data_IF_278465735155
#
_entry.id   IF_278465735155
#
_cell.length_a   1.000
_cell.length_b   1.000
_cell.length_c   1.000
_cell.angle_alpha   90.00
_cell.angle_beta   90.00
_cell.angle_gamma   90.00
#
_symmetry.space_group_name_H-M   'P 1'
#
loop_
_entity.id
_entity.type
_entity.pdbx_description
1 polymer ?
#
# COMPACT_ATOMS: atom_id res chain seq x y z
N UNK A 1 4.98 35.37 23.25
CA UNK A 1 6.10 35.82 22.73
C UNK A 1 5.38 36.47 21.27
N UNK A 2 4.75 37.98 21.34
CA UNK A 2 3.91 37.90 20.29
C UNK A 2 4.42 38.86 19.36
N UNK A 3 4.70 38.03 17.64
CA UNK A 3 5.40 38.52 16.61
C UNK A 3 4.58 39.98 16.48
N UNK A 4 5.34 41.06 16.44
CA UNK A 4 4.46 42.10 16.16
C UNK A 4 5.17 42.24 14.35
N UNK A 5 3.99 42.45 14.08
CA UNK A 5 3.19 43.09 12.78
C UNK A 5 3.86 44.27 12.26
N UNK A 6 4.52 44.14 11.45
CA UNK A 6 5.04 45.60 10.77
C UNK A 6 3.99 46.52 10.15
N UNK A 7 3.74 47.56 10.55
CA UNK A 7 2.52 48.51 10.20
C UNK A 7 3.23 49.76 9.59
N UNK A 8 4.35 49.72 8.48
CA UNK A 8 5.03 50.49 7.68
C UNK A 8 3.85 51.07 6.64
N UNK A 9 3.90 52.28 5.75
CA UNK A 9 3.21 52.33 4.76
C UNK A 9 3.52 51.71 3.51
N UNK A 10 2.57 51.56 2.69
CA UNK A 10 2.80 50.52 1.25
C UNK A 10 4.24 51.27 0.25
N UNK A 11 5.33 50.25 0.20
CA UNK A 11 6.16 51.14 -1.01
C UNK A 11 5.35 51.29 -2.42
N UNK A 12 6.07 52.58 -2.22
CA UNK A 12 4.97 52.64 -3.89
C UNK A 12 5.56 51.88 -5.20
N UNK A 13 4.51 51.50 -5.59
CA UNK A 13 4.59 50.79 -6.77
C UNK A 13 5.56 51.58 -7.87
N UNK A 14 6.49 51.88 -8.31
CA UNK A 14 7.14 52.25 -9.33
C UNK A 14 7.07 51.27 -10.26
N UNK A 15 6.02 52.38 -11.49
CA UNK A 15 6.01 51.36 -12.84
C UNK A 15 7.58 51.07 -13.78
N UNK A 16 6.88 49.77 -13.94
CA UNK A 16 8.26 48.92 -14.62
C UNK A 16 8.07 49.80 -16.30
N UNK A 17 9.79 50.47 -16.30
CA UNK A 17 9.87 51.34 -17.28
C UNK A 17 9.33 50.47 -18.70
N UNK A 18 8.99 50.71 -19.82
CA UNK A 18 8.36 49.76 -20.86
C UNK A 18 9.99 49.36 -21.27
N UNK A 19 10.41 47.97 -21.70
CA UNK A 19 11.33 47.56 -21.76
C UNK A 19 11.86 48.01 -23.15
N UNK A 20 12.94 48.61 -23.45
CA UNK A 20 13.46 48.84 -24.70
C UNK A 20 13.33 47.67 -25.58
N UNK A 21 13.58 46.66 -25.34
CA UNK A 21 13.41 45.51 -26.01
C UNK A 21 12.44 45.19 -27.02
N UNK A 22 12.35 44.95 -27.82
CA UNK A 22 10.96 44.46 -29.01
C UNK A 22 10.52 43.01 -28.37
N UNK A 23 9.35 43.03 -28.04
CA UNK A 23 8.91 41.47 -27.61
C UNK A 23 9.86 40.79 -28.22
N UNK A 24 9.83 39.77 -27.87
CA UNK A 24 10.78 38.87 -28.63
C UNK A 24 9.68 37.33 -28.79
N UNK A 25 9.24 37.39 -30.36
CA UNK A 25 8.07 36.17 -30.42
C UNK A 25 8.02 35.00 -29.56
N UNK A 26 7.39 34.89 -28.95
CA UNK A 26 6.80 33.74 -27.83
C UNK A 26 6.77 31.98 -28.64
N UNK A 27 7.45 31.33 -28.21
CA UNK A 27 6.96 29.85 -29.00
C UNK A 27 5.67 29.49 -28.75
N UNK A 28 5.12 29.16 -30.25
CA UNK A 28 3.90 28.61 -30.41
C UNK A 28 3.02 28.39 -29.01
N UNK A 29 3.41 26.82 -28.20
CA UNK A 29 2.97 26.86 -26.87
C UNK A 29 4.04 27.16 -25.35
N UNK A 30 3.70 28.03 -25.09
CA UNK A 30 4.53 28.33 -23.99
C UNK A 30 4.16 27.50 -23.42
N UNK A 31 3.24 27.48 -23.14
CA UNK A 31 2.80 26.54 -21.77
C UNK A 31 2.77 24.97 -21.75
N UNK A 32 3.62 24.27 -22.79
CA UNK A 32 3.47 22.93 -22.82
C UNK A 32 5.27 23.16 -22.64
N UNK A 33 5.90 24.08 -23.49
CA UNK A 33 7.04 24.13 -23.32
C UNK A 33 7.45 24.03 -21.93
N UNK A 34 7.14 24.95 -21.40
CA UNK A 34 7.15 25.33 -20.05
C UNK A 34 6.83 24.00 -18.90
N UNK A 35 5.91 23.30 -19.38
CA UNK A 35 5.80 21.89 -18.73
C UNK A 35 6.16 20.84 -18.81
N UNK A 36 7.34 21.16 -19.82
CA UNK A 36 8.16 20.07 -20.34
C UNK A 36 9.43 19.84 -19.91
N UNK A 37 10.07 21.90 -19.65
CA UNK A 37 10.64 21.26 -18.60
C UNK A 37 10.81 22.11 -17.39
N UNK A 38 9.96 22.30 -16.65
CA UNK A 38 9.76 21.84 -15.34
C UNK A 38 9.96 20.18 -15.29
N UNK A 39 8.80 19.19 -16.06
CA UNK A 39 9.00 17.37 -16.00
C UNK A 39 10.97 17.44 -15.44
N UNK A 40 11.81 18.02 -16.44
CA UNK A 40 12.95 17.49 -15.76
C UNK A 40 13.49 18.17 -14.12
N UNK A 41 12.43 18.53 -13.45
CA UNK A 41 13.11 19.20 -12.32
C UNK A 41 14.25 19.66 -12.04
N UNK A 42 14.57 20.47 -13.65
CA UNK A 42 16.25 20.76 -13.59
C UNK A 42 16.46 22.64 -12.88
N UNK A 43 15.45 22.88 -13.00
CA UNK A 43 15.54 24.31 -12.02
C UNK A 43 15.43 24.91 -10.50
N UNK A 44 16.32 25.50 -10.43
CA UNK A 44 16.87 25.81 -9.17
C UNK A 44 17.67 24.72 -8.52
N UNK A 45 17.93 23.72 -9.09
CA UNK A 45 18.35 22.30 -8.45
C UNK A 45 20.01 22.62 -8.43
N UNK A 46 20.23 22.12 -7.30
CA UNK A 46 21.99 21.72 -7.32
C UNK A 46 22.97 21.78 -8.13
N UNK A 47 24.27 22.22 -8.34
CA UNK A 47 25.01 21.94 -9.18
C UNK A 47 25.43 20.86 -9.76
N UNK A 48 25.93 20.42 -10.80
CA UNK A 48 26.51 18.90 -10.72
C UNK A 48 27.60 18.50 -12.16
N UNK A 49 28.64 17.97 -11.89
CA UNK A 49 29.95 18.30 -12.29
C UNK A 49 29.66 17.69 -13.86
N UNK A 50 28.59 16.75 -13.51
CA UNK A 50 28.80 16.36 -15.36
C UNK A 50 28.12 17.58 -16.38
N UNK A 51 27.60 18.53 -16.52
CA UNK A 51 27.42 19.53 -16.66
C UNK A 51 27.94 20.62 -16.62
N UNK A 52 28.62 20.68 -15.61
CA UNK A 52 30.05 21.53 -15.51
C UNK A 52 30.97 21.44 -16.35
N UNK A 53 31.24 20.35 -16.49
CA UNK A 53 32.25 19.71 -16.99
C UNK A 53 32.28 19.84 -19.08
N UNK A 54 30.88 19.94 -18.86
CA UNK A 54 30.62 19.91 -20.76
C UNK A 54 30.21 21.25 -20.99
N UNK A 55 29.96 22.28 -19.72
CA UNK A 55 30.19 24.01 -20.05
C UNK A 55 31.60 23.94 -20.45
N UNK A 56 32.21 23.31 -19.29
CA UNK A 56 33.95 24.37 -19.19
C UNK A 56 34.80 23.75 -20.67
N UNK A 57 34.45 22.31 -21.26
CA UNK A 57 34.53 21.99 -22.68
C UNK A 57 34.40 22.87 -23.69
N UNK A 58 32.83 23.37 -23.75
CA UNK A 58 32.37 24.17 -24.62
C UNK A 58 32.66 25.47 -24.73
N UNK A 59 33.65 25.78 -24.01
CA UNK A 59 34.45 27.17 -23.85
C UNK A 59 36.01 26.84 -24.21
N UNK A 60 36.23 25.70 -23.48
CA UNK A 60 37.75 25.13 -24.34
C UNK A 60 37.77 25.29 -25.46
N UNK A 61 36.93 24.24 -26.41
CA UNK A 61 36.56 24.07 -27.91
C UNK A 61 36.73 25.52 -28.62
N UNK A 62 35.78 26.52 -28.60
CA UNK A 62 35.62 26.71 -28.75
C UNK A 62 36.66 28.27 -28.81
N UNK A 63 37.88 28.47 -27.42
CA UNK A 63 38.66 29.28 -27.24
C UNK A 63 38.00 30.40 -26.68
N UNK A 64 37.09 30.58 -26.10
CA UNK A 64 35.85 31.61 -25.55
C UNK A 64 35.70 31.25 -23.97
N UNK A 65 35.73 33.01 -23.58
CA UNK A 65 35.52 33.43 -22.52
C UNK A 65 34.55 32.61 -21.71
N UNK A 66 33.46 32.19 -21.95
CA UNK A 66 32.56 31.92 -21.17
C UNK A 66 31.29 30.72 -22.05
N UNK A 67 31.03 29.96 -21.44
CA UNK A 67 29.87 28.65 -21.74
C UNK A 67 29.02 28.75 -20.47
N UNK A 68 27.24 28.45 -21.30
CA UNK A 68 26.91 27.69 -19.90
C UNK A 68 25.80 26.83 -20.76
N UNK A 69 24.96 26.14 -19.83
CA UNK A 69 23.61 25.45 -20.24
C UNK A 69 22.40 26.59 -19.96
N UNK A 70 21.48 27.07 -20.83
CA UNK A 70 20.68 28.16 -20.24
C UNK A 70 19.60 27.57 -20.42
N UNK A 71 18.72 27.52 -19.61
CA UNK A 71 17.47 27.20 -19.60
C UNK A 71 16.56 28.35 -19.25
N UNK A 72 15.36 28.52 -20.35
CA UNK A 72 14.81 29.37 -20.67
C UNK A 72 13.20 29.10 -19.78
N UNK A 73 12.86 29.97 -18.66
CA UNK A 73 11.83 29.78 -17.28
C UNK A 73 11.24 30.64 -17.88
N UNK A 74 10.14 30.99 -17.77
CA UNK A 74 9.00 32.24 -17.49
C UNK A 74 9.54 33.45 -18.16
N UNK A 75 10.02 34.03 -17.08
CA UNK A 75 10.13 35.15 -17.35
C UNK A 75 12.36 35.36 -17.03
N UNK A 76 12.58 34.45 -16.86
CA UNK A 76 14.20 34.66 -16.65
C UNK A 76 15.01 33.40 -17.37
N UNK A 77 16.09 33.31 -17.65
CA UNK A 77 16.97 32.54 -18.12
C UNK A 77 17.97 32.03 -17.02
N UNK A 78 17.53 31.10 -16.44
CA UNK A 78 18.16 30.02 -15.19
C UNK A 78 19.57 29.30 -15.50
N UNK A 79 20.89 29.62 -15.08
CA UNK A 79 22.01 28.78 -15.76
C UNK A 79 21.91 27.93 -14.90
N UNK A 80 21.64 26.18 -15.56
CA UNK A 80 22.17 25.05 -15.14
C UNK A 80 23.46 24.89 -14.54
N UNK A 81 24.44 25.25 -15.98
CA UNK A 81 25.97 24.84 -15.28
C UNK A 81 26.03 26.08 -16.11
N UNK A 82 27.88 26.63 -15.93
CA UNK A 82 28.19 28.04 -16.20
C UNK A 82 29.50 27.74 -16.30
N UNK A 83 30.34 28.38 -16.64
CA UNK A 83 31.65 28.10 -16.75
C UNK A 83 32.19 29.73 -17.24
N UNK A 84 33.04 31.03 -16.61
CA UNK A 84 33.06 32.44 -17.16
C UNK A 84 32.63 33.21 -16.85
N UNK A 85 30.98 33.25 -16.27
CA UNK A 85 29.76 33.69 -15.65
C UNK A 85 29.80 33.95 -14.02
N UNK A 86 29.74 35.51 -13.84
CA UNK A 86 29.21 34.93 -12.43
C UNK A 86 27.55 35.22 -12.17
N UNK A 87 26.83 35.57 -13.22
CA UNK A 87 25.32 35.77 -12.85
C UNK A 87 24.92 34.14 -12.43
N UNK A 88 23.92 34.21 -12.06
CA UNK A 88 23.20 32.68 -11.70
C UNK A 88 21.44 32.28 -12.79
N UNK A 89 21.46 33.78 -13.21
CA UNK A 89 20.26 33.94 -13.75
C UNK A 89 20.26 35.37 -14.42
N UNK A 90 19.41 35.45 -15.75
CA UNK A 90 19.24 36.86 -15.99
C UNK A 90 18.28 36.76 -16.56
N UNK A 91 17.31 38.09 -16.47
CA UNK A 91 15.87 38.29 -17.43
C UNK A 91 15.46 38.12 -18.46
N UNK A 92 14.90 37.03 -19.37
CA UNK A 92 14.25 36.77 -20.37
C UNK A 92 15.02 37.45 -21.51
N UNK A 93 13.73 38.77 -21.03
CA UNK A 93 13.92 39.65 -22.83
C UNK A 93 15.14 40.46 -22.25
N UNK A 94 16.56 39.98 -22.15
CA UNK A 94 18.06 40.60 -21.96
C UNK A 94 18.72 39.59 -22.18
N UNK A 95 17.97 38.57 -22.74
CA UNK A 95 18.97 37.18 -23.59
C UNK A 95 19.13 36.77 -24.70
N UNK A 96 19.55 36.51 -25.50
CA UNK A 96 19.79 36.48 -27.21
C UNK A 96 19.53 34.60 -26.89
N UNK A 97 19.27 34.01 -26.15
CA UNK A 97 18.55 32.56 -25.97
C UNK A 97 17.43 32.63 -25.90
N UNK A 98 16.48 33.62 -25.45
CA UNK A 98 15.07 33.60 -25.70
C UNK A 98 14.87 33.46 -27.37
N UNK A 99 15.43 34.32 -27.93
CA UNK A 99 15.11 34.82 -29.62
C UNK A 99 15.56 33.13 -30.04
N UNK A 100 16.46 32.52 -29.78
CA UNK A 100 17.03 30.76 -30.33
C UNK A 100 16.22 29.84 -30.18
N UNK A 101 15.34 29.77 -28.74
CA UNK A 101 14.39 29.16 -28.66
C UNK A 101 13.00 28.98 -29.17
N UNK A 102 12.20 30.48 -29.81
CA UNK A 102 11.49 31.06 -30.45
C UNK A 102 11.41 30.48 -31.83
N UNK A 103 12.57 30.68 -32.76
CA UNK A 103 13.01 30.10 -33.77
C UNK A 103 13.70 28.77 -33.79
N UNK A 104 13.93 27.80 -32.68
CA UNK A 104 14.66 27.14 -32.49
C UNK A 104 14.05 25.56 -33.95
N UNK A 105 15.21 25.33 -34.63
CA UNK A 105 15.07 23.91 -35.13
C UNK A 105 16.63 23.03 -34.46
N UNK A 106 15.52 21.43 -34.57
CA UNK A 106 16.91 20.78 -33.68
C UNK A 106 18.02 20.58 -34.78
N UNK A 107 19.57 20.50 -33.93
CA UNK A 107 20.52 20.67 -33.86
C UNK A 107 21.17 22.14 -35.18
N UNK A 108 20.31 22.98 -35.42
CA UNK A 108 20.74 24.60 -35.82
C UNK A 108 21.45 24.88 -34.48
N UNK A 109 22.72 25.50 -35.28
CA UNK A 109 23.28 26.10 -34.12
C UNK A 109 23.10 27.68 -34.45
N UNK A 110 22.78 28.58 -33.99
CA UNK A 110 23.23 29.94 -34.06
C UNK A 110 24.32 30.52 -33.76
N UNK A 111 24.65 31.32 -34.88
CA UNK A 111 26.12 31.99 -34.98
C UNK A 111 25.91 32.99 -34.55
N UNK A 112 26.79 34.29 -34.19
CA UNK A 112 26.91 35.48 -34.23
C UNK A 112 28.39 35.95 -33.68
N UNK A 113 29.37 36.34 -35.01
CA UNK A 113 30.10 36.82 -34.90
C UNK A 113 30.73 37.63 -34.20
N UNK A 114 29.57 38.94 -34.45
CA UNK A 114 29.55 40.00 -34.07
C UNK A 114 28.32 40.96 -33.25
N UNK A 115 27.99 40.72 -32.11
CA UNK A 115 26.40 41.06 -31.63
C UNK A 115 25.99 42.74 -31.51
N UNK A 116 27.81 43.20 -31.87
CA UNK A 116 27.63 45.27 -32.57
C UNK A 116 27.41 45.21 -33.84
N UNK A 117 27.47 44.27 -34.60
CA UNK A 117 27.19 44.28 -36.32
C UNK A 117 25.67 43.62 -36.46
N UNK A 118 25.33 42.86 -35.53
CA UNK A 118 23.85 41.92 -35.80
C UNK A 118 23.13 42.89 -36.12
N UNK A 119 22.30 43.42 -37.21
CA UNK A 119 21.18 44.55 -36.66
C UNK A 119 19.84 43.65 -35.89
N UNK A 120 19.79 42.29 -35.50
CA UNK A 120 18.91 42.19 -34.12
C UNK A 120 19.55 42.58 -32.73
N UNK A 121 20.88 42.48 -32.55
CA UNK A 121 21.21 42.84 -31.12
C UNK A 121 22.17 44.48 -31.23
N UNK A 122 22.33 44.80 -32.03
CA UNK A 122 23.29 46.03 -32.15
C UNK A 122 23.09 47.09 -31.10
N UNK A 123 21.71 47.46 -30.98
CA UNK A 123 21.14 48.08 -30.16
C UNK A 123 20.59 47.96 -28.46
N UNK A 124 21.04 46.58 -28.34
CA UNK A 124 20.92 46.30 -27.19
C UNK A 124 21.32 46.17 -25.85
N UNK A 125 22.85 46.46 -26.60
CA UNK A 125 23.45 46.97 -25.23
C UNK A 125 23.77 46.01 -24.55
N UNK A 126 23.95 44.35 -25.02
CA UNK A 126 24.12 43.17 -24.39
C UNK A 126 25.37 43.08 -23.81
N UNK A 127 25.33 42.42 -22.01
CA UNK A 127 26.87 42.12 -21.37
C UNK A 127 27.06 41.03 -21.00
N UNK A 128 28.18 40.77 -20.85
CA UNK A 128 28.62 39.60 -20.03
C UNK A 128 29.82 40.09 -18.61
N UNK A 129 29.34 39.57 -17.75
CA UNK A 129 30.03 40.01 -16.60
C UNK A 129 30.59 41.72 -16.14
N UNK A 130 29.20 42.82 -16.94
CA UNK A 130 29.58 44.13 -16.87
C UNK A 130 30.19 44.39 -18.42
N UNK A 131 30.81 43.80 -18.88
CA UNK A 131 31.71 44.24 -20.53
C UNK A 131 30.83 43.50 -21.35
N UNK A 132 30.69 44.64 -22.46
CA UNK A 132 29.81 44.47 -23.77
C UNK A 132 30.12 42.64 -24.25
N UNK A 133 29.24 42.15 -24.70
CA UNK A 133 29.01 40.50 -25.19
C UNK A 133 29.08 40.96 -26.70
N UNK A 134 30.34 40.45 -27.29
CA UNK A 134 30.69 40.64 -28.61
C UNK A 134 30.50 39.39 -29.39
N UNK A 135 30.68 37.95 -29.11
CA UNK A 135 30.40 36.99 -29.41
C UNK A 135 29.20 36.41 -28.92
N UNK A 136 28.44 35.30 -30.06
CA UNK A 136 27.49 34.34 -29.19
C UNK A 136 27.45 33.45 -30.23
N UNK A 137 27.55 31.94 -29.55
CA UNK A 137 26.99 31.19 -30.37
C UNK A 137 26.34 29.85 -29.22
N UNK A 138 25.25 29.72 -29.76
CA UNK A 138 24.31 28.80 -28.71
C UNK A 138 23.60 27.12 -30.10
N UNK A 139 23.32 26.47 -29.29
CA UNK A 139 22.39 25.36 -30.00
C UNK A 139 21.69 25.21 -28.71
N UNK A 140 20.48 24.81 -29.54
CA UNK A 140 19.28 24.43 -29.01
C UNK A 140 18.85 23.04 -28.00
N UNK A 141 18.64 23.23 -27.00
CA UNK A 141 18.09 22.17 -26.53
C UNK A 141 17.00 21.23 -26.34
N UNK A 142 16.71 20.79 -27.08
CA UNK A 142 15.31 20.19 -27.49
C UNK A 142 14.73 18.81 -26.53
N UNK A 143 13.45 18.68 -26.00
CA UNK A 143 13.05 17.49 -25.28
C UNK A 143 12.54 17.01 -26.55
N UNK A 144 12.51 15.40 -26.42
CA UNK A 144 12.15 14.51 -27.54
C UNK A 144 10.56 15.31 -28.17
N UNK A 145 9.31 15.60 -27.18
CA UNK A 145 8.47 15.46 -27.67
C UNK A 145 8.91 16.91 -28.48
N UNK A 146 10.38 17.84 -29.02
CA UNK A 146 10.33 18.95 -29.98
C UNK A 146 9.84 20.53 -28.99
N UNK A 147 9.71 20.45 -28.00
CA UNK A 147 10.02 21.46 -27.48
C UNK A 147 11.64 22.22 -27.10
N UNK A 148 11.88 23.43 -28.03
CA UNK A 148 13.36 24.17 -27.26
C UNK A 148 13.09 24.24 -25.44
N UNK A 149 13.53 23.70 -24.86
CA UNK A 149 14.25 24.03 -23.40
C UNK A 149 15.41 25.07 -22.91
N UNK A 150 15.79 24.92 -23.87
CA UNK A 150 17.11 26.42 -23.23
C UNK A 150 17.92 25.63 -24.52
N UNK A 151 19.38 26.54 -24.15
CA UNK A 151 20.41 26.53 -25.20
C UNK A 151 21.71 26.10 -24.61
N UNK A 152 22.49 25.60 -24.80
CA UNK A 152 24.12 25.58 -24.73
C UNK A 152 24.86 26.75 -25.84
N UNK A 153 25.30 27.94 -24.91
CA UNK A 153 25.67 28.76 -25.42
C UNK A 153 27.15 28.96 -24.89
N UNK A 154 28.35 29.86 -25.66
CA UNK A 154 29.24 30.16 -25.85
C UNK A 154 29.46 31.21 -25.72
N UNK A 155 30.09 32.12 -25.17
CA UNK A 155 30.17 33.68 -25.37
C UNK A 155 31.36 34.59 -24.93
N UNK A 156 31.77 34.98 -25.55
CA UNK A 156 33.02 35.99 -25.65
C UNK A 156 32.71 37.90 -25.73
N UNK A 157 33.85 38.20 -25.20
CA UNK A 157 33.94 39.87 -25.22
C UNK A 157 34.57 40.52 -26.61
N UNK A 158 34.96 39.38 -27.49
CA UNK A 158 35.77 39.89 -28.61
C UNK A 158 34.78 39.29 -29.44
N UNK A 159 35.22 39.56 -30.92
CA UNK A 159 34.35 39.20 -31.81
C UNK A 159 34.94 37.84 -32.54
N UNK A 160 34.14 36.17 -32.65
CA UNK A 160 34.79 35.50 -33.70
C UNK A 160 34.17 34.52 -34.11
N UNK A 161 34.94 34.21 -35.40
CA UNK A 161 34.20 33.05 -36.37
C UNK A 161 34.91 32.03 -35.37
N UNK A 162 33.36 30.82 -35.66
CA UNK A 162 33.56 29.28 -35.73
C UNK A 162 34.24 28.61 -36.75
N UNK A 163 35.03 27.57 -36.45
CA UNK A 163 35.76 26.85 -37.79
C UNK A 163 34.27 25.59 -38.22
N UNK A 164 34.41 25.07 -38.48
CA UNK A 164 33.66 24.04 -39.01
C UNK A 164 33.56 23.07 -37.64
N UNK A 165 34.62 22.73 -36.87
CA UNK A 165 34.82 21.43 -36.45
C UNK A 165 34.77 21.75 -34.91
N UNK A 166 34.64 23.20 -34.50
CA UNK A 166 34.05 23.93 -33.36
C UNK A 166 32.64 23.66 -33.51
N UNK A 167 31.96 24.30 -34.64
CA UNK A 167 30.59 24.35 -34.98
C UNK A 167 30.01 22.74 -34.82
N UNK A 168 30.56 21.85 -35.49
CA UNK A 168 30.05 20.18 -34.76
C UNK A 168 30.50 19.86 -33.09
N UNK A 169 31.46 20.50 -32.75
CA UNK A 169 31.92 20.02 -31.47
C UNK A 169 30.51 20.66 -30.26
N UNK A 170 30.21 21.82 -30.52
CA UNK A 170 29.55 22.64 -29.78
C UNK A 170 27.92 21.51 -29.82
N UNK A 171 27.48 21.36 -31.45
CA UNK A 171 26.15 20.36 -31.66
C UNK A 171 26.66 19.11 -31.23
N UNK A 172 28.05 18.40 -30.90
CA UNK A 172 27.67 17.05 -29.96
C UNK A 172 27.80 17.28 -28.55
N UNK A 173 28.41 18.60 -28.11
CA UNK A 173 28.01 18.62 -26.34
C UNK A 173 26.81 18.87 -26.37
N UNK A 174 26.12 19.41 -27.11
CA UNK A 174 24.78 20.07 -27.00
C UNK A 174 23.98 18.65 -26.94
N UNK A 175 24.02 18.05 -27.62
CA UNK A 175 23.37 16.34 -27.54
C UNK A 175 24.03 15.83 -26.54
N UNK A 176 24.84 15.85 -25.75
CA UNK A 176 25.36 14.89 -24.56
C UNK A 176 24.59 15.90 -23.83
N UNK A 177 24.46 16.99 -24.03
CA UNK A 177 23.22 17.97 -22.45
C UNK A 177 21.86 17.46 -22.31
N UNK A 178 21.48 17.26 -24.07
CA UNK A 178 20.39 16.36 -23.90
C UNK A 178 20.33 14.94 -23.46
N UNK A 179 21.18 14.18 -24.07
CA UNK A 179 21.07 12.97 -23.20
C UNK A 179 21.32 12.81 -21.41
N UNK A 180 22.03 13.90 -21.32
CA UNK A 180 21.46 13.98 -19.42
C UNK A 180 20.53 14.19 -18.87
N UNK A 181 19.28 15.44 -20.06
CA UNK A 181 18.20 15.70 -19.44
C UNK A 181 17.46 14.71 -19.55
N UNK A 182 17.66 13.51 -20.47
CA UNK A 182 16.72 12.23 -20.44
C UNK A 182 16.60 11.59 -19.29
N UNK A 183 18.28 11.07 -19.31
CA UNK A 183 18.85 10.25 -18.15
C UNK A 183 17.82 10.11 -16.63
N UNK A 184 17.88 11.72 -16.47
CA UNK A 184 17.48 12.37 -15.36
C UNK A 184 16.07 12.25 -15.64
N UNK A 185 15.34 12.02 -16.45
CA UNK A 185 13.78 12.40 -16.31
C UNK A 185 13.27 11.07 -16.24
N UNK A 186 14.21 9.84 -16.57
CA UNK A 186 13.97 8.56 -16.93
C UNK A 186 14.36 8.19 -15.43
N UNK A 187 14.97 8.69 -14.76
CA UNK A 187 15.51 8.36 -13.08
C UNK A 187 14.44 9.24 -12.31
N UNK A 188 13.87 10.08 -12.42
CA UNK A 188 12.69 10.73 -11.95
C UNK A 188 11.50 9.53 -12.09
N UNK A 189 11.06 9.28 -13.18
CA UNK A 189 10.07 8.66 -13.00
C UNK A 189 9.88 7.13 -12.52
N UNK A 190 11.30 6.76 -13.17
CA UNK A 190 11.38 5.50 -12.45
C UNK A 190 11.36 5.39 -10.74
N UNK A 191 12.01 6.41 -9.86
CA UNK A 191 11.45 6.93 -8.52
C UNK A 191 10.62 6.54 -8.26
N UNK A 192 9.28 7.35 -8.89
CA UNK A 192 7.56 7.62 -8.64
C UNK A 192 7.40 6.25 -9.21
N UNK A 193 7.56 5.64 -9.72
CA UNK A 193 6.82 4.09 -10.44
C UNK A 193 7.26 3.19 -9.25
N UNK A 194 8.44 3.27 -9.05
CA UNK A 194 9.02 2.32 -7.78
C UNK A 194 8.31 2.75 -6.49
N UNK A 195 8.50 4.06 -5.85
CA UNK A 195 7.26 4.87 -4.87
C UNK A 195 6.01 4.10 -4.57
N UNK A 196 5.15 4.34 -6.02
CA UNK A 196 3.82 3.38 -6.30
C UNK A 196 3.86 2.49 -6.18
N UNK A 197 4.53 1.47 -6.51
CA UNK A 197 5.17 -0.18 -6.39
C UNK A 197 4.96 -0.29 -4.88
N UNK A 198 5.74 0.24 -4.12
CA UNK A 198 5.72 -0.06 -2.81
C UNK A 198 4.79 0.06 -2.18
N UNK A 199 3.88 1.45 -2.37
CA UNK A 199 2.80 1.81 -1.77
C UNK A 199 2.00 1.02 -2.02
N UNK A 200 1.32 -0.03 -3.21
CA UNK A 200 0.70 -1.17 -3.31
C UNK A 200 0.76 -2.22 -2.79
N UNK A 201 2.06 -2.65 -2.75
CA UNK A 201 2.57 -4.11 -2.09
C UNK A 201 1.98 -4.08 -0.69
N UNK A 202 2.34 -2.55 0.07
CA UNK A 202 1.98 -2.50 1.10
C UNK A 202 0.32 -2.80 1.65
N UNK A 203 -0.42 -2.39 0.61
CA UNK A 203 -2.36 -2.27 0.55
C UNK A 203 -2.64 -3.99 0.34
N UNK A 204 -1.83 -4.50 -0.73
CA UNK A 204 -2.14 -5.71 -0.68
C UNK A 204 -1.95 -6.19 0.32
N UNK A 205 -0.77 -6.25 0.68
CA UNK A 205 -0.59 -7.52 2.00
C UNK A 205 -1.80 -7.40 3.74
N UNK A 206 -1.87 -5.66 3.45
CA UNK A 206 -2.93 -5.62 4.40
C UNK A 206 -3.79 -6.49 3.85
N UNK A 207 -4.89 -6.16 2.62
CA UNK A 207 -5.97 -6.40 2.20
C UNK A 207 -6.07 -8.15 2.74
N UNK A 208 -4.72 -8.82 2.31
CA UNK A 208 -4.83 -10.05 2.29
C UNK A 208 -4.80 -10.58 3.90
N UNK A 209 -4.11 -9.81 4.71
CA UNK A 209 -4.56 -10.01 6.21
C UNK A 209 -5.04 -9.97 6.97
N UNK A 210 -5.98 -8.94 6.60
CA UNK A 210 -7.82 -8.74 6.79
C UNK A 210 -8.96 -9.65 6.21
N UNK A 211 -8.23 -10.11 5.21
CA UNK A 211 -9.29 -11.40 4.43
C UNK A 211 -8.54 -12.69 5.07
N UNK A 212 -8.08 -13.00 5.51
CA UNK A 212 -7.36 -14.42 6.18
C UNK A 212 -7.48 -14.25 7.72
N UNK A 213 -8.13 -13.33 8.12
CA UNK A 213 -8.61 -13.23 9.55
C UNK A 213 -10.26 -12.96 9.78
N UNK A 214 -10.58 -12.76 8.22
CA UNK A 214 -11.93 -12.90 7.92
C UNK A 214 -12.61 -14.29 8.08
N UNK A 215 -11.82 -14.56 6.70
CA UNK A 215 -11.83 -16.54 6.65
C UNK A 215 -11.44 -17.68 7.85
N UNK A 216 -10.57 -16.99 8.90
CA UNK A 216 -10.60 -17.79 9.82
C UNK A 216 -11.63 -17.36 10.92
N UNK A 217 -12.17 -16.45 11.04
CA UNK A 217 -13.30 -16.03 11.86
C UNK A 217 -14.71 -16.97 11.55
N UNK A 218 -14.91 -16.63 10.11
CA UNK A 218 -16.13 -17.04 9.37
C UNK A 218 -16.18 -18.51 9.38
N UNK A 219 -14.59 -19.31 9.55
CA UNK A 219 -14.79 -21.09 9.38
C UNK A 219 -14.80 -21.19 11.10
N UNK A 220 -14.48 -20.62 11.51
CA UNK A 220 -15.06 -20.93 13.45
C UNK A 220 -16.45 -20.66 13.49
N UNK A 221 -17.08 -20.00 13.30
CA UNK A 221 -18.50 -19.29 13.42
C UNK A 221 -19.18 -20.53 12.55
N UNK A 222 -18.78 -20.76 11.66
CA UNK A 222 -19.55 -21.74 10.87
C UNK A 222 -19.20 -23.22 11.47
N UNK A 223 -18.52 -23.69 12.32
CA UNK A 223 -18.28 -24.63 12.90
C UNK A 223 -18.73 -24.97 14.11
N UNK A 224 -18.52 -23.75 14.97
CA UNK A 224 -18.95 -23.61 16.12
C UNK A 224 -20.34 -22.95 16.74
N UNK A 225 -20.91 -23.27 18.06
CA UNK A 225 -22.19 -22.61 18.54
C UNK A 225 -22.02 -21.75 19.20
N UNK A 226 -21.93 -20.37 18.78
CA UNK A 226 -21.69 -19.26 19.34
C UNK A 226 -21.75 -18.76 20.51
N UNK A 227 -22.77 -19.20 21.65
CA UNK A 227 -23.38 -19.23 22.36
C UNK A 227 -22.26 -20.69 23.36
N UNK A 228 -22.16 -21.40 23.22
CA UNK A 228 -21.03 -22.25 23.94
C UNK A 228 -20.11 -22.71 23.72
N UNK A 229 -19.65 -21.98 22.67
CA UNK A 229 -18.00 -22.80 22.02
C UNK A 229 -18.07 -23.75 21.87
N UNK A 230 -18.94 -24.85 21.72
CA UNK A 230 -18.59 -26.56 21.36
C UNK A 230 -19.01 -26.46 19.56
N UNK A 231 -18.43 -27.28 19.35
CA UNK A 231 -18.79 -27.74 17.36
C UNK A 231 -20.58 -27.49 17.69
N UNK A 232 -21.12 -26.98 16.69
CA UNK A 232 -22.70 -27.04 16.10
C UNK A 232 -22.75 -28.38 15.58
N UNK A 233 -23.73 -28.57 15.11
CA UNK A 233 -24.92 -29.50 14.81
C UNK A 233 -24.36 -29.75 13.15
N UNK A 234 -23.95 -28.93 12.46
CA UNK A 234 -23.16 -28.57 10.99
C UNK A 234 -21.81 -28.90 10.83
N UNK A 235 -20.53 -28.74 11.43
CA UNK A 235 -19.56 -29.26 12.23
C UNK A 235 -19.70 -30.74 12.17
N UNK A 236 -20.76 -31.24 13.21
CA UNK A 236 -20.58 -33.06 13.41
C UNK A 236 -21.12 -33.45 11.89
N UNK A 237 -21.93 -33.00 10.87
CA UNK A 237 -22.36 -33.62 10.00
C UNK A 237 -21.17 -33.50 9.15
N UNK A 238 -20.41 -32.77 9.10
CA UNK A 238 -19.06 -32.08 8.17
C UNK A 238 -17.87 -33.49 8.53
N UNK A 239 -17.68 -33.03 9.71
CA UNK A 239 -17.29 -34.27 10.37
C UNK A 239 -17.51 -36.20 10.04
N UNK A 240 -18.68 -36.33 9.97
CA UNK A 240 -19.14 -37.89 9.79
C UNK A 240 -18.70 -37.93 7.78
N UNK A 241 -18.97 -36.64 7.68
CA UNK A 241 -19.19 -36.50 6.04
C UNK A 241 -17.26 -36.70 5.49
N UNK A 242 -16.37 -36.50 6.42
CA UNK A 242 -14.94 -36.83 6.30
C UNK A 242 -14.26 -38.30 6.47
N UNK A 243 -13.76 -38.46 5.65
CA UNK A 243 -12.74 -40.08 5.97
C UNK A 243 -11.57 -39.44 6.65
N UNK A 244 -11.27 -38.44 6.84
CA UNK A 244 -10.03 -38.57 7.53
C UNK A 244 -10.23 -38.14 9.25
N UNK A 245 -11.97 -37.26 9.46
CA UNK A 245 -11.88 -37.22 10.73
C UNK A 245 -12.65 -38.65 11.05
N UNK A 246 -13.51 -39.10 10.42
CA UNK A 246 -13.91 -40.61 10.86
C UNK A 246 -13.03 -41.73 11.47
N UNK A 247 -11.77 -41.68 10.68
CA UNK A 247 -10.78 -42.26 10.37
C UNK A 247 -10.80 -42.84 12.51
N UNK A 248 -10.48 -42.56 13.32
CA UNK A 248 -10.56 -42.91 15.22
C UNK A 248 -11.73 -43.71 15.31
N UNK A 249 -13.10 -42.75 14.81
CA UNK A 249 -14.20 -43.65 15.25
C UNK A 249 -14.76 -44.90 14.25
N UNK A 250 -13.81 -44.87 13.09
CA UNK A 250 -13.53 -46.83 12.28
C UNK A 250 -12.44 -47.39 12.51
N UNK A 251 -11.60 -47.15 13.12
CA UNK A 251 -10.59 -47.89 13.53
C UNK A 251 -10.97 -48.85 15.38
N UNK A 252 -11.68 -47.85 15.80
CA UNK A 252 -11.63 -48.43 17.85
C UNK A 252 -13.04 -48.10 17.98
N UNK A 253 -13.27 -49.14 18.64
CA UNK A 253 -14.43 -49.04 19.23
C UNK A 253 -14.54 -47.06 20.21
N UNK A 254 -15.68 -46.78 20.06
CA UNK A 254 -16.07 -45.59 20.51
C UNK A 254 -16.91 -45.35 21.83
N UNK A 255 -17.51 -44.47 22.41
CA UNK A 255 -18.60 -44.26 23.16
C UNK A 255 -19.39 -42.77 22.65
N UNK A 256 -20.64 -43.04 22.74
CA UNK A 256 -21.77 -41.79 22.60
C UNK A 256 -22.14 -41.48 23.96
N UNK A 257 -21.85 -39.94 24.12
CA UNK A 257 -22.98 -39.49 25.24
C UNK A 257 -23.90 -38.38 24.76
N UNK A 258 -25.25 -38.56 25.14
CA UNK A 258 -26.12 -37.15 25.10
C UNK A 258 -26.35 -37.12 26.20
N UNK A 259 -26.37 -35.73 26.34
CA UNK A 259 -26.50 -34.63 27.48
C UNK A 259 -27.77 -34.16 27.30
N UNK A 260 -29.14 -34.06 28.21
CA UNK A 260 -29.86 -32.99 27.98
C UNK A 260 -30.29 -32.28 29.19
N UNK A 261 -30.56 -31.25 29.02
CA UNK A 261 -30.68 -29.99 30.24
C UNK A 261 -32.02 -30.35 31.18
N UNK A 262 -32.16 -30.77 32.08
CA UNK A 262 -33.39 -31.22 33.37
C UNK A 262 -34.07 -29.90 33.19
N UNK A 263 -35.11 -29.72 32.74
CA UNK A 263 -36.18 -28.77 33.13
C UNK A 263 -36.11 -27.48 32.28
N UNK A 264 -35.36 -27.25 31.13
CA UNK A 264 -34.86 -26.22 30.57
C UNK A 264 -35.76 -25.10 30.53
N UNK A 265 -36.61 -26.00 29.86
CA UNK A 265 -37.94 -25.19 29.28
C UNK A 265 -38.43 -23.86 30.77
N UNK A 266 -38.70 -25.04 31.78
CA UNK A 266 -38.92 -24.30 33.18
C UNK A 266 -37.80 -23.07 33.64
N UNK A 267 -36.42 -23.47 33.22
CA UNK A 267 -35.85 -22.41 33.40
C UNK A 267 -35.78 -20.93 33.19
N UNK A 268 -36.17 -21.07 31.63
CA UNK A 268 -36.51 -20.10 30.92
C UNK A 268 -37.91 -19.56 31.07
N UNK A 269 -38.97 -20.43 31.37
CA UNK A 269 -40.35 -19.59 31.79
C UNK A 269 -40.37 -18.66 33.13
N UNK A 270 -39.12 -19.45 33.83
CA UNK A 270 -39.24 -18.90 35.36
C UNK A 270 -38.20 -17.89 35.42
N UNK A 271 -37.11 -17.69 34.40
CA UNK A 271 -35.53 -17.06 34.82
C UNK A 271 -35.85 -16.05 33.57
N UNK A 272 -36.26 -16.32 32.65
CA UNK A 272 -35.98 -15.62 31.32
C UNK A 272 -35.26 -16.33 30.39
N UNK A 273 -34.73 -16.02 29.07
CA UNK A 273 -34.10 -16.36 28.43
C UNK A 273 -32.35 -16.46 28.97
N UNK A 274 -32.42 -14.94 29.38
CA UNK A 274 -30.90 -14.56 29.51
C UNK A 274 -30.02 -15.58 30.52
N UNK A 275 -30.95 -15.86 31.25
CA UNK A 275 -30.39 -17.23 32.32
C UNK A 275 -30.31 -18.82 32.18
N UNK A 276 -31.17 -18.62 31.00
CA UNK A 276 -31.08 -19.81 30.24
C UNK A 276 -30.31 -19.57 29.84
N UNK A 277 -29.59 -19.01 28.18
CA UNK A 277 -28.44 -18.67 28.00
C UNK A 277 -26.86 -19.34 28.76
N UNK A 278 -27.10 -18.43 29.82
CA UNK A 278 -25.66 -18.78 31.15
C UNK A 278 -25.92 -20.30 31.48
N UNK A 279 -27.35 -20.55 31.68
CA UNK A 279 -27.20 -22.27 31.90
C UNK A 279 -26.50 -23.11 30.78
N UNK A 280 -26.99 -22.65 29.28
CA UNK A 280 -26.17 -23.45 28.27
C UNK A 280 -25.13 -23.19 28.30
N UNK A 281 -24.42 -21.62 28.52
CA UNK A 281 -22.91 -21.79 28.67
C UNK A 281 -22.19 -22.67 29.81
N UNK A 282 -22.55 -22.90 31.07
CA UNK A 282 -22.34 -23.58 32.15
C UNK A 282 -22.15 -24.60 31.83
N UNK A 283 -23.56 -26.06 31.01
CA UNK A 283 -22.90 -27.12 30.27
C UNK A 283 -22.39 -27.17 29.52
N UNK A 284 -22.22 -26.52 28.24
CA UNK A 284 -20.80 -26.35 27.42
C UNK A 284 -19.56 -25.98 28.17
N UNK A 285 -19.28 -25.40 29.35
CA UNK A 285 -18.11 -25.27 29.95
C UNK A 285 -17.45 -26.97 30.60
N UNK A 286 -18.86 -27.28 31.27
CA UNK A 286 -18.92 -28.61 31.96
C UNK A 286 -18.29 -29.59 30.95
N UNK A 287 -19.06 -30.07 29.90
CA UNK A 287 -18.86 -30.30 28.92
C UNK A 287 -16.81 -30.21 28.54
N UNK A 288 -16.35 -29.26 28.21
CA UNK A 288 -15.50 -29.18 27.73
C UNK A 288 -14.08 -29.51 28.68
N UNK A 289 -14.60 -28.98 29.78
CA UNK A 289 -14.01 -28.81 30.95
C UNK A 289 -13.79 -30.84 31.03
N UNK A 290 -14.60 -31.59 30.52
CA UNK A 290 -14.46 -33.18 31.21
C UNK A 290 -14.15 -33.71 29.88
N UNK A 291 -13.59 -33.36 28.82
CA UNK A 291 -13.28 -34.45 27.53
C UNK A 291 -11.36 -34.10 27.43
N UNK A 292 -10.93 -34.96 26.78
CA UNK A 292 -9.46 -34.63 26.68
C UNK A 292 -9.95 -34.23 24.94
N UNK A 293 -8.23 -33.90 24.84
CA UNK A 293 -7.98 -33.61 23.13
C UNK A 293 -8.17 -35.12 22.40
N UNK A 294 -8.79 -34.93 21.60
CA UNK A 294 -9.33 -36.19 20.33
C UNK A 294 -10.79 -36.37 20.58
N UNK A 295 -11.24 -35.75 21.58
CA UNK A 295 -12.67 -36.12 21.96
C UNK A 295 -13.45 -35.11 21.44
N UNK A 296 -14.63 -35.25 20.74
CA UNK A 296 -15.91 -34.48 20.35
C UNK A 296 -16.93 -34.16 21.39
N UNK A 297 -17.05 -32.67 21.11
CA UNK A 297 -18.05 -32.14 21.95
C UNK A 297 -18.74 -30.92 20.97
N UNK A 298 -20.45 -31.74 21.07
CA UNK A 298 -21.36 -30.58 19.80
C UNK A 298 -22.50 -30.31 20.39
N UNK A 299 -22.60 -29.14 20.59
CA UNK A 299 -24.17 -28.44 20.81
C UNK A 299 -25.32 -29.03 19.86
N UNK A 300 -26.13 -30.08 19.65
CA UNK A 300 -26.78 -30.76 19.07
C UNK A 300 -27.82 -30.29 18.71
N UNK A 301 -28.59 -29.74 19.73
CA UNK A 301 -30.31 -29.12 19.91
C UNK A 301 -30.00 -27.89 20.82
N UNK A 302 -30.98 -27.04 21.23
CA UNK A 302 -31.16 -26.08 21.89
C UNK A 302 -30.71 -26.33 23.16
N UNK A 303 -31.02 -27.36 23.70
CA UNK A 303 -30.52 -27.91 25.15
C UNK A 303 -29.85 -28.67 25.17
N UNK A 304 -29.66 -29.77 24.08
CA UNK A 304 -29.33 -31.35 23.64
C UNK A 304 -27.57 -30.94 23.71
N UNK A 305 -26.78 -31.74 24.27
CA UNK A 305 -25.05 -31.89 24.04
C UNK A 305 -25.01 -33.71 23.57
N UNK A 306 -24.02 -33.46 22.17
CA UNK A 306 -23.41 -34.89 22.28
C UNK A 306 -21.68 -34.64 22.58
N UNK A 307 -21.60 -35.87 22.64
CA UNK A 307 -20.01 -36.05 23.07
C UNK A 307 -20.18 -37.33 23.08
N UNK A 308 -18.47 -37.75 21.51
CA UNK A 308 -18.51 -38.97 21.02
C UNK A 308 -16.74 -39.02 22.03
N UNK A 309 -16.57 -40.03 22.16
CA UNK A 309 -15.31 -40.54 22.95
C UNK A 309 -14.68 -41.55 22.24
N UNK A 310 -13.58 -41.42 21.45
CA UNK A 310 -13.10 -42.24 20.58
C UNK A 310 -11.99 -43.13 21.30
N UNK A 311 -12.17 -44.54 21.12
CA UNK A 311 -11.24 -45.42 22.18
C UNK A 311 -11.67 -45.66 23.51
N UNK A 312 -12.78 -45.21 23.74
CA UNK A 312 -13.07 -44.99 25.01
C UNK A 312 -14.44 -46.13 25.69
N UNK A 313 -14.21 -47.13 26.73
CA UNK A 313 -15.32 -47.75 27.21
C UNK A 313 -16.33 -46.97 28.14
N UNK A 314 -17.32 -47.97 28.12
CA UNK A 314 -18.46 -47.43 28.36
C UNK A 314 -18.58 -47.03 29.89
N UNK A 315 -17.32 -47.95 30.99
CA UNK A 315 -17.07 -47.62 32.79
C UNK A 315 -16.24 -46.32 32.11
N UNK A 316 -15.19 -45.93 31.54
CA UNK A 316 -14.35 -44.50 31.62
C UNK A 316 -15.05 -43.41 31.18
N UNK A 317 -16.22 -43.97 29.93
CA UNK A 317 -17.65 -42.59 29.29
C UNK A 317 -18.49 -42.41 30.83
N UNK A 318 -18.69 -43.37 31.30
CA UNK A 318 -19.99 -43.21 32.33
C UNK A 318 -18.89 -42.01 33.52
N UNK A 319 -17.27 -42.23 33.86
CA UNK A 319 -16.43 -41.36 35.15
C UNK A 319 -16.79 -39.72 34.33
N UNK A 320 -16.70 -39.81 32.75
CA UNK A 320 -16.80 -38.73 32.42
C UNK A 320 -18.49 -37.97 32.28
N UNK A 321 -19.29 -38.96 32.10
CA UNK A 321 -20.80 -38.35 32.20
C UNK A 321 -20.91 -38.17 33.92
N UNK A 322 -20.12 -38.59 34.47
CA UNK A 322 -20.55 -38.08 36.01
C UNK A 322 -19.77 -36.70 36.15
N UNK A 323 -18.49 -36.87 35.74
CA UNK A 323 -17.67 -35.74 35.82
C UNK A 323 -18.55 -34.28 35.05
N UNK A 324 -19.07 -34.34 34.22
CA UNK A 324 -20.03 -33.10 33.57
C UNK A 324 -21.02 -32.84 35.02
N UNK A 325 -21.71 -33.99 35.11
CA UNK A 325 -22.59 -33.30 36.44
C UNK A 325 -22.39 -32.72 37.39
N UNK A 326 -21.25 -33.40 37.62
CA UNK A 326 -20.59 -32.97 39.14
C UNK A 326 -19.71 -31.38 38.93
N UNK A 327 -19.21 -31.36 37.69
CA UNK A 327 -18.70 -29.88 37.38
C UNK A 327 -20.08 -29.11 37.27
N UNK A 328 -21.42 -29.51 36.68
CA UNK A 328 -22.62 -28.04 36.36
C UNK A 328 -22.55 -28.34 37.80
N UNK A 329 -22.97 -29.05 39.15
CA UNK A 329 -23.92 -28.72 39.97
C UNK A 329 -22.71 -27.70 41.24
N UNK A 330 -21.72 -27.38 40.76
CA UNK A 330 -20.92 -26.25 41.44
C UNK A 330 -20.73 -25.05 40.47
N UNK A 331 -21.90 -25.31 39.65
CA UNK A 331 -21.90 -23.92 38.34
C UNK A 331 -22.16 -22.77 38.98
N UNK A 332 -21.66 -21.91 38.99
CA UNK A 332 -21.95 -20.15 39.95
C UNK A 332 -23.91 -19.71 39.32
N UNK A 333 -25.09 -20.73 39.44
CA UNK A 333 -25.92 -19.88 38.96
C UNK A 333 -27.15 -19.88 39.99
N UNK A 334 -27.92 -19.16 40.11
CA UNK A 334 -28.79 -18.10 40.48
C UNK A 334 -29.78 -19.83 41.18
N UNK A 335 -30.02 -20.93 40.40
CA UNK A 335 -30.95 -21.77 40.96
C UNK A 335 -30.26 -23.25 40.57
N UNK A 336 -30.43 -23.89 41.05
CA UNK A 336 -30.23 -25.46 40.78
C UNK A 336 -30.08 -26.06 39.23
N UNK A 337 -28.93 -26.67 38.40
CA UNK A 337 -29.29 -26.92 37.11
C UNK A 337 -28.51 -28.66 37.03
N UNK A 338 -29.20 -29.07 36.30
CA UNK A 338 -28.90 -30.53 36.60
C UNK A 338 -29.25 -31.27 35.06
N UNK A 339 -28.35 -32.08 34.40
CA UNK A 339 -28.26 -33.25 33.36
C UNK A 339 -29.17 -34.25 33.37
N UNK A 340 -29.48 -34.97 32.43
CA UNK A 340 -29.62 -36.20 32.27
C UNK A 340 -28.73 -36.31 30.68
N UNK A 341 -28.19 -37.78 31.32
CA UNK A 341 -27.11 -38.50 30.24
C UNK A 341 -27.29 -39.53 29.89
N UNK A 342 -27.62 -40.39 28.65
CA UNK A 342 -27.83 -41.39 28.14
C UNK A 342 -26.23 -41.72 27.48
N UNK A 343 -25.86 -42.90 27.56
CA UNK A 343 -24.33 -43.51 26.86
C UNK A 343 -24.24 -44.50 26.52
N UNK A 344 -24.12 -44.72 25.69
CA UNK A 344 -23.65 -46.20 24.48
C UNK A 344 -22.71 -46.25 24.20
N UNK A 345 -22.10 -47.53 24.22
CA UNK A 345 -20.89 -48.18 23.06
C UNK A 345 -21.39 -48.16 21.79
N UNK A 346 -20.07 -47.91 20.83
CA UNK A 346 -20.04 -48.47 19.37
C UNK A 346 -19.09 -49.20 19.20
N UNK A 347 -19.22 -50.32 18.23
CA UNK A 347 -17.95 -51.37 17.69
C UNK A 347 -18.32 -50.78 16.06
N UNK A 348 -17.03 -50.02 15.49
CA UNK A 348 -17.67 -49.62 14.00
C UNK A 348 -17.15 -51.31 13.36
N UNK A 349 -16.91 -52.47 13.56
CA UNK A 349 -17.18 -53.59 12.87
C UNK A 349 -18.39 -53.82 13.21
N UNK A 350 -19.46 -53.43 13.95
CA UNK A 350 -20.85 -54.08 14.33
C UNK A 350 -21.82 -53.02 14.22
N UNK A 351 -21.59 -51.62 14.39
CA UNK A 351 -22.66 -50.83 14.42
C UNK A 351 -22.32 -49.71 13.68
N UNK A 352 -24.08 -49.50 13.24
CA UNK A 352 -23.98 -47.95 12.67
C UNK A 352 -23.73 -46.88 13.56
N UNK A 353 -23.47 -45.48 13.02
CA UNK A 353 -23.59 -44.39 14.05
C UNK A 353 -25.19 -44.47 14.70
N UNK A 354 -26.11 -44.31 13.83
CA UNK A 354 -27.44 -43.83 13.84
C UNK A 354 -27.95 -44.93 15.08
N UNK A 355 -27.17 -46.34 14.73
CA UNK A 355 -27.83 -47.65 16.27
C UNK A 355 -27.19 -47.22 17.39
N UNK A 356 -25.72 -46.28 17.56
CA UNK A 356 -25.17 -46.44 18.68
C UNK A 356 -25.84 -45.41 19.27
N UNK A 357 -26.24 -43.87 18.02
CA UNK A 357 -26.93 -43.03 18.72
C UNK A 357 -28.54 -43.29 19.15
N UNK A 358 -29.22 -44.07 18.52
CA UNK A 358 -30.89 -44.51 18.95
C UNK A 358 -30.48 -45.26 20.29
N UNK A 359 -29.65 -46.24 20.44
CA UNK A 359 -29.11 -46.73 21.90
C UNK A 359 -29.00 -45.54 22.72
N UNK A 360 -28.06 -44.74 22.61
CA UNK A 360 -27.71 -43.81 23.55
C UNK A 360 -28.79 -42.84 23.56
N UNK A 361 -29.88 -42.57 23.15
CA UNK A 361 -31.25 -41.78 23.16
C UNK A 361 -32.34 -42.52 23.95
N UNK A 362 -32.43 -44.24 23.87
CA UNK A 362 -32.81 -44.41 24.79
C UNK A 362 -32.81 -44.64 26.29
N UNK A 363 -31.26 -44.92 26.26
CA UNK A 363 -30.56 -44.42 27.70
C UNK A 363 -30.86 -43.45 28.44
N UNK A 364 -30.85 -41.92 27.70
CA UNK A 364 -31.05 -41.02 27.81
C UNK A 364 -32.34 -41.03 28.48
N UNK A 365 -33.59 -41.33 27.87
CA UNK A 365 -34.70 -41.56 27.93
C UNK A 365 -35.38 -42.25 29.26
N UNK A 366 -34.45 -43.39 29.56
CA UNK A 366 -34.59 -43.68 30.90
C UNK A 366 -34.12 -43.08 31.70
N UNK A 367 -33.02 -42.19 32.04
CA UNK A 367 -32.39 -41.55 32.90
C UNK A 367 -33.36 -40.05 33.26
N UNK A 368 -34.15 -39.86 32.40
CA UNK A 368 -35.40 -38.92 32.71
C UNK A 368 -36.40 -39.69 33.60
N UNK A 369 -36.65 -40.51 32.63
CA UNK A 369 -37.80 -41.33 33.47
C UNK A 369 -37.62 -42.07 35.00
N UNK A 370 -36.11 -42.31 35.20
CA UNK A 370 -35.84 -42.45 36.76
C UNK A 370 -36.25 -41.39 37.93
N UNK A 371 -35.99 -40.40 37.22
CA UNK A 371 -35.85 -39.02 38.05
C UNK A 371 -35.02 -38.12 37.99
N UNK A 372 -34.39 -38.27 36.75
CA UNK A 372 -33.66 -36.71 35.94
C UNK A 372 -32.05 -37.25 36.86
N UNK A 373 -31.47 -36.21 36.79
CA UNK A 373 -29.90 -35.95 37.31
C UNK A 373 -29.45 -37.17 37.33
N UNK A 374 -28.75 -37.63 36.26
CA UNK A 374 -28.25 -39.05 36.35
C UNK A 374 -27.83 -39.21 34.77
N UNK A 375 -27.01 -40.53 35.01
CA UNK A 375 -26.48 -41.25 34.02
C UNK A 375 -27.30 -42.09 34.13
N UNK A 376 -27.56 -42.96 32.38
CA UNK A 376 -28.20 -44.72 32.30
C UNK A 376 -27.52 -44.82 31.23
N UNK A 377 -26.83 -46.04 30.91
CA UNK A 377 -25.91 -46.73 30.09
C UNK A 377 -26.94 -48.05 29.41
N UNK A 378 -26.55 -48.16 28.01
CA UNK A 378 -27.10 -49.32 26.93
C UNK A 378 -25.72 -50.35 26.91
N UNK A 379 -25.68 -51.01 27.25
CA UNK A 379 -24.66 -52.46 27.14
C UNK A 379 -24.98 -52.92 25.96
N UNK A 380 -26.04 -52.97 24.66
CA UNK A 380 -26.27 -53.17 23.35
C UNK A 380 -27.29 -54.56 23.75
#
# INVERSE_FOLDING_TARGET
MAVTAWSGPPMPIVPLRPSPFPLLPEPHDESARQSALEGYELLDSVPEAAYDDLVRLAATLCDASAAAIALVDNGRIWYKARHGLGETERLRSQSICSQLIADAEPDRLMVIADTAEDPRFAGLGLKLDGRPLRFYAGAPLMSPDGYALGTLCVLDHRPRELRAAQRDGVAVIARQVQHLFELRRYAIEQRRLLSEREAFALQLESAQADLQRRHELLQHSARHDALTGLLNRSALSQLLGSEDAMEPLRNAAYTLLLVDVDHFKQVNDRYGHLLGDRALRAVGDAVAASIREGDVAVRFGGEEFLVVLPGTHLATASEVGERIRQRLARASLPFALTVSIGIAGGDPARDRPEQVFDRADRALYRAKAQGRDRLAVDEG
#
